data_IF_743621316480
#
_entry.id   IF_743621316480
#
_cell.length_a   1.000
_cell.length_b   1.000
_cell.length_c   1.000
_cell.angle_alpha   90.00
_cell.angle_beta   90.00
_cell.angle_gamma   90.00
#
_symmetry.space_group_name_H-M   'P 1'
#
loop_
_entity.id
_entity.type
_entity.pdbx_description
1 polymer ?
#
# COMPACT_ATOMS: atom_id res chain seq x y z
N UNK A 1 36.52 -15.03 -17.49
CA UNK A 1 36.57 -14.91 -16.30
C UNK A 1 37.13 -14.32 -15.38
N UNK A 2 36.39 -13.87 -14.80
CA UNK A 2 36.32 -13.35 -13.18
C UNK A 2 35.41 -12.50 -12.91
N UNK A 3 34.16 -12.77 -11.95
CA UNK A 3 32.84 -12.26 -10.98
C UNK A 3 33.46 -11.04 -10.51
N UNK A 4 33.27 -10.39 -10.14
CA UNK A 4 32.45 -9.36 -9.65
C UNK A 4 31.09 -8.81 -8.80
N UNK A 5 31.29 -9.91 -8.30
CA UNK A 5 29.47 -9.66 -7.00
C UNK A 5 30.06 -8.75 -6.08
N UNK A 6 30.17 -7.47 -5.96
CA UNK A 6 30.66 -7.02 -5.22
C UNK A 6 29.33 -6.28 -4.08
N UNK A 7 29.78 -7.14 -2.67
CA UNK A 7 29.20 -6.09 -1.74
C UNK A 7 27.70 -6.15 -1.46
N UNK A 8 26.89 -7.43 -0.79
CA UNK A 8 25.98 -6.77 -0.05
C UNK A 8 26.72 -6.43 1.15
N UNK A 9 26.90 -5.23 1.54
CA UNK A 9 27.07 -5.12 2.82
C UNK A 9 25.93 -5.49 3.73
N UNK A 10 25.88 -6.89 4.42
CA UNK A 10 25.14 -7.05 5.89
C UNK A 10 24.77 -6.08 6.38
N UNK A 11 23.96 -5.31 6.97
CA UNK A 11 23.60 -4.12 7.94
C UNK A 11 24.22 -4.92 9.22
N UNK A 12 24.83 -4.18 10.62
CA UNK A 12 25.45 -4.43 11.69
C UNK A 12 24.38 -5.18 12.07
N UNK A 13 24.80 -6.80 12.87
CA UNK A 13 23.88 -7.43 13.68
C UNK A 13 23.35 -6.83 14.55
N UNK A 14 21.65 -6.77 14.60
CA UNK A 14 21.04 -6.86 15.56
C UNK A 14 20.88 -8.01 16.21
N UNK A 15 21.32 -7.90 16.88
CA UNK A 15 21.06 -8.69 18.32
C UNK A 15 19.64 -9.33 18.78
N UNK A 16 19.10 -10.36 18.41
CA UNK A 16 17.40 -10.47 18.56
C UNK A 16 18.24 -11.49 19.78
N UNK A 17 17.42 -11.16 21.17
CA UNK A 17 18.01 -11.40 22.32
C UNK A 17 17.05 -12.72 22.59
N UNK A 18 16.02 -13.07 22.36
CA UNK A 18 15.32 -14.50 22.17
C UNK A 18 14.83 -15.04 21.07
N UNK A 19 15.58 -16.34 20.89
CA UNK A 19 15.17 -17.25 20.14
C UNK A 19 14.81 -17.53 18.61
N UNK A 20 14.08 -16.13 18.03
CA UNK A 20 13.51 -16.18 17.09
C UNK A 20 14.30 -15.37 16.02
N UNK A 21 15.10 -16.70 15.41
CA UNK A 21 15.81 -16.09 13.94
C UNK A 21 14.69 -16.15 12.92
N UNK A 22 14.55 -15.12 12.12
CA UNK A 22 14.19 -14.86 10.90
C UNK A 22 13.64 -16.33 10.19
N UNK A 23 13.05 -16.72 9.79
CA UNK A 23 12.48 -17.96 9.54
C UNK A 23 13.56 -17.49 7.95
N UNK A 24 14.54 -18.19 7.32
CA UNK A 24 15.42 -18.45 6.39
C UNK A 24 14.83 -18.74 4.83
N UNK A 25 14.18 -17.76 4.88
CA UNK A 25 13.23 -17.99 3.21
C UNK A 25 13.95 -17.44 2.46
N UNK A 26 13.85 -18.09 0.96
CA UNK A 26 14.58 -17.94 -0.26
C UNK A 26 14.17 -16.27 0.01
N UNK A 27 15.34 -15.61 -0.56
CA UNK A 27 15.15 -14.08 -0.78
C UNK A 27 14.27 -13.67 -1.85
N UNK A 28 14.43 -14.61 -2.85
CA UNK A 28 13.13 -14.38 -4.33
C UNK A 28 12.18 -14.64 -3.94
N UNK A 29 11.33 -15.46 -2.94
CA UNK A 29 10.27 -15.46 -2.99
C UNK A 29 9.55 -14.95 -1.84
N UNK A 30 10.63 -14.30 -1.35
CA UNK A 30 9.87 -12.93 -0.21
C UNK A 30 8.74 -12.15 -1.23
N UNK A 31 9.06 -11.12 -2.05
CA UNK A 31 8.27 -10.48 -2.60
C UNK A 31 6.89 -10.75 -2.60
N UNK A 32 6.44 -11.98 -3.84
CA UNK A 32 5.80 -12.13 -4.33
C UNK A 32 4.58 -12.85 -3.00
N UNK A 33 4.72 -13.16 -1.97
CA UNK A 33 4.53 -13.84 -1.22
C UNK A 33 4.13 -12.12 -0.44
N UNK A 34 4.95 -10.90 -0.25
CA UNK A 34 4.80 -9.82 0.39
C UNK A 34 3.09 -9.47 -0.10
N UNK A 35 3.17 -9.67 -1.66
CA UNK A 35 2.07 -9.16 -2.23
C UNK A 35 0.61 -9.94 -2.13
N UNK A 36 0.91 -10.95 -1.80
CA UNK A 36 -0.56 -11.30 -1.48
C UNK A 36 -1.19 -11.29 -0.48
N UNK A 37 -0.70 -10.61 0.66
CA UNK A 37 -1.10 -10.35 1.78
C UNK A 37 -1.14 -8.47 2.31
N UNK A 38 -0.03 -7.94 1.46
CA UNK A 38 0.00 -6.13 1.90
C UNK A 38 -1.03 -5.49 0.55
N UNK A 39 -2.20 -5.15 0.83
CA UNK A 39 -2.85 -4.46 -0.37
C UNK A 39 -1.87 -3.01 -0.89
N UNK A 40 -2.15 -2.88 -2.38
CA UNK A 40 -1.17 -1.83 -2.95
C UNK A 40 -2.41 -0.64 -2.61
N UNK A 41 -3.82 -0.94 -2.67
CA UNK A 41 -4.50 0.18 -2.57
C UNK A 41 -5.08 -0.04 -1.65
N UNK A 42 -5.91 1.08 -0.45
CA UNK A 42 -5.94 1.04 0.40
C UNK A 42 -7.35 2.19 0.57
N UNK A 43 -8.60 2.70 1.46
CA UNK A 43 -9.42 3.50 1.20
C UNK A 43 -8.89 4.57 1.96
N UNK A 44 -8.18 5.43 1.79
CA UNK A 44 -7.27 6.22 2.24
C UNK A 44 -8.01 7.66 2.43
N UNK A 45 -8.39 8.13 3.96
CA UNK A 45 -9.32 9.59 3.89
C UNK A 45 -9.45 10.28 3.31
N UNK A 46 -8.41 11.20 2.40
CA UNK A 46 -8.86 11.91 1.00
C UNK A 46 -9.02 11.46 -0.11
N UNK A 47 -9.02 10.43 -0.36
CA UNK A 47 -9.98 9.58 -1.60
C UNK A 47 -11.48 9.18 -1.43
N UNK A 48 -11.72 8.90 0.45
CA UNK A 48 -13.05 8.85 1.21
C UNK A 48 -13.74 10.24 0.41
N UNK A 49 -12.85 10.94 1.42
CA UNK A 49 -13.78 12.35 1.58
C UNK A 49 -14.13 13.05 0.35
N UNK A 50 -13.10 12.82 -0.82
CA UNK A 50 -13.29 13.04 -2.21
C UNK A 50 -14.69 12.83 -2.67
N UNK A 51 -14.60 11.24 -2.73
CA UNK A 51 -15.76 10.87 -3.11
C UNK A 51 -17.11 11.35 -2.12
N UNK A 52 -17.25 10.96 -0.85
CA UNK A 52 -17.96 12.07 -0.34
C UNK A 52 -18.64 13.57 -0.74
N UNK A 53 -17.96 14.18 -1.38
CA UNK A 53 -17.61 15.98 -1.35
C UNK A 53 -18.30 15.70 -3.19
N UNK A 54 -17.91 14.72 -3.75
CA UNK A 54 -18.76 14.64 -5.02
C UNK A 54 -19.87 14.21 -5.20
N UNK A 55 -20.12 13.13 -4.34
CA UNK A 55 -21.51 12.68 -4.18
C UNK A 55 -22.57 13.64 -3.58
N UNK A 56 -22.14 14.10 -2.83
CA UNK A 56 -22.83 15.27 -1.91
C UNK A 56 -23.26 16.91 -2.14
N UNK A 57 -22.28 17.20 -2.45
CA UNK A 57 -22.10 18.55 -3.81
C UNK A 57 -22.46 18.78 -4.83
N UNK A 58 -22.19 17.35 -5.59
CA UNK A 58 -22.69 17.39 -7.58
C UNK A 58 -23.50 16.31 -7.72
N UNK A 59 -23.81 15.84 -6.51
CA UNK A 59 -24.54 14.22 -6.87
C UNK A 59 -23.90 12.98 -8.10
N UNK A 60 -22.54 13.45 -7.87
CA UNK A 60 -21.72 12.55 -8.86
C UNK A 60 -21.38 11.47 -7.83
N UNK A 61 -21.47 10.72 -8.27
CA UNK A 61 -21.27 8.82 -7.47
C UNK A 61 -20.00 8.05 -8.39
N UNK A 62 -19.70 8.31 -9.06
CA UNK A 62 -18.43 8.32 -10.21
C UNK A 62 -16.96 8.19 -9.31
N UNK A 63 -16.87 8.99 -8.70
CA UNK A 63 -15.72 8.69 -7.98
C UNK A 63 -15.89 7.63 -6.68
N UNK A 64 -16.52 7.24 -6.38
CA UNK A 64 -17.41 6.27 -5.25
C UNK A 64 -17.38 4.81 -6.05
N UNK A 65 -17.81 5.26 -6.97
CA UNK A 65 -18.09 3.56 -7.94
C UNK A 65 -16.47 3.22 -8.34
N UNK A 66 -15.83 4.03 -8.56
CA UNK A 66 -14.23 4.08 -8.81
C UNK A 66 -13.13 3.31 -8.01
N UNK A 67 -13.36 3.83 -6.82
CA UNK A 67 -12.90 3.88 -5.53
C UNK A 67 -13.37 2.20 -5.09
N UNK A 68 -14.45 1.84 -5.09
CA UNK A 68 -15.12 0.51 -4.77
C UNK A 68 -14.41 -0.68 -6.09
N UNK A 69 -14.53 -0.64 -7.18
CA UNK A 69 -13.83 -1.19 -8.08
C UNK A 69 -12.24 -1.72 -7.68
N UNK A 70 -11.81 -0.16 -7.51
CA UNK A 70 -10.25 -0.03 -6.58
C UNK A 70 -10.23 -1.25 -5.75
N UNK A 71 -10.79 -1.05 -5.13
CA UNK A 71 -10.82 -1.97 -3.58
C UNK A 71 -11.92 -3.33 -3.33
N UNK A 72 -12.30 -3.57 -4.67
CA UNK A 72 -12.44 -5.11 -4.67
C UNK A 72 -11.42 -5.94 -4.76
N UNK A 73 -10.14 -5.58 -5.86
CA UNK A 73 -8.83 -6.40 -5.49
C UNK A 73 -7.95 -5.46 -5.65
N UNK A 74 -7.80 -5.47 -3.97
CA UNK A 74 -6.60 -4.45 -3.52
C UNK A 74 -4.96 -5.20 -3.60
N UNK A 75 -5.04 -6.46 -3.42
CA UNK A 75 -3.70 -6.46 -3.56
C UNK A 75 -3.40 -7.05 -5.28
N UNK A 76 -4.21 -6.81 -6.75
CA UNK A 76 -3.63 -7.07 -7.66
C UNK A 76 -3.08 -5.56 -8.67
N UNK A 77 -2.18 -5.43 -8.88
CA UNK A 77 -1.81 -4.05 -10.02
C UNK A 77 -3.00 -4.18 -10.97
N UNK A 78 -3.13 -2.79 -10.76
CA UNK A 78 -4.13 -1.60 -11.63
C UNK A 78 -3.30 -0.50 -12.16
N UNK A 79 -2.92 -0.74 -13.29
CA UNK A 79 -1.54 0.39 -13.78
C UNK A 79 -3.26 1.58 -14.00
N UNK A 80 -4.19 1.78 -14.31
CA UNK A 80 -5.10 2.71 -14.88
C UNK A 80 -5.30 3.44 -13.43
N UNK A 81 -5.77 2.51 -12.29
CA UNK A 81 -5.91 2.97 -11.25
C UNK A 81 -4.63 3.26 -9.87
N UNK A 82 -3.44 3.78 -10.57
CA UNK A 82 -1.98 3.94 -9.90
C UNK A 82 -2.51 5.46 -9.08
N UNK A 83 -3.05 6.12 -9.36
CA UNK A 83 -3.72 7.46 -8.79
C UNK A 83 -3.95 7.16 -7.14
N UNK A 84 -5.09 6.14 -7.34
CA UNK A 84 -5.17 5.38 -5.97
C UNK A 84 -4.20 4.88 -5.03
N UNK A 85 -2.89 4.09 -5.47
CA UNK A 85 -2.58 3.93 -4.64
C UNK A 85 -1.16 4.94 -4.18
N UNK A 86 -1.19 6.44 -4.68
CA UNK A 86 -0.41 7.09 -4.03
C UNK A 86 -0.63 7.61 -2.41
N UNK A 87 0.08 8.01 -1.85
CA UNK A 87 -0.27 8.85 -0.70
C UNK A 87 -1.02 10.24 -1.07
N UNK A 88 -1.54 11.09 -0.09
CA UNK A 88 -2.04 12.02 0.03
C UNK A 88 -1.19 13.34 -0.36
N UNK A 89 -1.40 13.92 -1.22
CA UNK A 89 -0.36 15.66 -1.26
C UNK A 89 -0.70 16.39 0.49
N UNK A 90 0.04 17.27 0.63
CA UNK A 90 0.12 17.95 1.89
C UNK A 90 -1.37 18.49 2.05
N UNK A 91 -2.29 18.99 1.28
CA UNK A 91 -3.41 20.29 0.93
C UNK A 91 -4.32 18.60 1.27
N UNK A 92 -4.20 17.62 0.62
CA UNK A 92 -5.40 16.89 0.56
C UNK A 92 -5.22 16.19 1.93
N UNK A 93 -4.48 16.38 2.89
CA UNK A 93 -4.40 15.63 4.33
C UNK A 93 -6.03 15.70 5.33
N UNK A 94 -6.31 15.05 5.62
CA UNK A 94 -8.03 15.08 5.86
C UNK A 94 -7.13 14.67 7.43
N UNK A 95 -7.23 15.63 8.33
CA UNK A 95 -6.30 15.62 10.18
C UNK A 95 -7.88 14.59 10.79
N UNK A 96 -8.54 14.86 10.52
CA UNK A 96 -9.82 14.72 11.29
C UNK A 96 -10.74 13.36 10.39
N UNK A 97 -10.68 12.54 11.53
CA UNK A 97 -11.50 11.04 10.65
C UNK A 97 -12.30 10.34 11.70
N UNK A 98 -13.65 10.67 11.41
CA UNK A 98 -14.53 10.19 12.33
C UNK A 98 -14.51 7.84 11.81
N UNK A 99 -14.00 6.97 12.40
CA UNK A 99 -13.93 6.23 12.43
C UNK A 99 -15.39 6.10 13.18
N UNK A 100 -16.41 5.73 12.92
CA UNK A 100 -17.77 5.31 13.64
C UNK A 100 -18.21 3.82 13.70
N UNK A 101 -17.81 3.11 14.94
CA UNK A 101 -18.12 1.95 15.51
C UNK A 101 -16.90 0.88 14.95
#
# INVERSE_FOLDING_TARGET
MHDIAGKHGLHPSRSYPDGNMPRRENAADRPARMRTVNPKYIARNHRVEAAIAAATVEGDFGPFQSLLAVLARPFDEQPEMEAYARPPADEERVLQTFCGT
#
